data_IF_025119695675
#
_entry.id   IF_025119695675
#
_cell.length_a   1.000
_cell.length_b   1.000
_cell.length_c   1.000
_cell.angle_alpha   90.00
_cell.angle_beta   90.00
_cell.angle_gamma   90.00
#
_symmetry.space_group_name_H-M   'P 1'
#
loop_
_entity.id
_entity.type
_entity.pdbx_description
1 polymer ?
#
# COMPACT_ATOMS: atom_id res chain seq x y z
N UNK A 1 1.60 30.71 -62.98
CA UNK A 1 0.58 30.40 -63.36
C UNK A 1 -0.21 29.62 -63.07
N UNK A 2 -1.45 30.59 -62.01
CA UNK A 2 -3.01 30.35 -61.57
C UNK A 2 -3.00 29.33 -60.60
N UNK A 3 -3.10 29.35 -59.71
CA UNK A 3 -4.70 29.53 -59.31
C UNK A 3 -5.61 28.54 -58.51
N UNK A 4 -5.54 29.05 -57.19
CA UNK A 4 -6.93 29.00 -56.68
C UNK A 4 -7.75 27.45 -55.96
N UNK A 5 -7.54 27.81 -54.80
CA UNK A 5 -9.07 27.30 -54.37
C UNK A 5 -8.97 27.59 -52.94
N UNK A 6 -9.60 29.04 -52.36
CA UNK A 6 -10.42 28.71 -50.53
C UNK A 6 -11.43 28.23 -50.71
N UNK A 7 -11.51 27.60 -49.93
CA UNK A 7 -12.72 27.40 -49.08
C UNK A 7 -12.68 26.91 -47.51
N UNK A 8 -13.68 28.18 -46.82
CA UNK A 8 -14.12 28.08 -45.85
C UNK A 8 -15.13 27.34 -45.21
N UNK A 9 -14.74 26.63 -44.10
CA UNK A 9 -16.56 25.76 -43.53
C UNK A 9 -15.76 25.55 -42.28
N UNK A 10 -16.05 26.49 -41.26
CA UNK A 10 -17.67 26.39 -40.19
C UNK A 10 -17.49 25.01 -39.31
N UNK A 11 -16.62 25.38 -38.43
CA UNK A 11 -17.43 25.63 -36.94
C UNK A 11 -18.81 25.10 -36.93
N UNK A 12 -18.70 23.47 -35.66
CA UNK A 12 -19.77 23.37 -34.93
C UNK A 12 -19.34 22.40 -33.53
N UNK A 13 -19.27 22.97 -32.77
CA UNK A 13 -19.45 22.39 -31.13
C UNK A 13 -21.34 22.22 -30.96
N UNK A 14 -21.10 21.22 -30.27
CA UNK A 14 -21.97 20.77 -29.45
C UNK A 14 -21.70 20.60 -28.01
N UNK A 15 -21.50 21.53 -27.05
CA UNK A 15 -22.91 21.48 -26.28
C UNK A 15 -22.62 20.41 -25.15
N UNK A 16 -23.39 21.02 -23.55
CA UNK A 16 -23.36 20.48 -22.85
C UNK A 16 -24.40 19.41 -22.33
N UNK A 17 -24.70 18.30 -21.77
CA UNK A 17 -25.16 18.09 -20.90
C UNK A 17 -24.66 18.04 -19.36
N UNK A 18 -25.95 18.72 -18.69
CA UNK A 18 -26.18 18.36 -17.88
C UNK A 18 -27.07 17.37 -17.79
N UNK A 19 -27.19 16.71 -16.58
CA UNK A 19 -28.46 16.01 -16.05
C UNK A 19 -27.98 15.98 -14.39
N UNK A 20 -28.53 17.26 -14.01
CA UNK A 20 -29.13 17.25 -11.93
C UNK A 20 -30.03 15.97 -12.14
N UNK A 21 -29.78 15.42 -11.53
CA UNK A 21 -30.96 14.08 -10.54
C UNK A 21 -30.63 14.40 -9.07
N UNK A 22 -31.61 15.03 -8.34
CA UNK A 22 -31.53 15.23 -6.80
C UNK A 22 -32.54 14.02 -6.34
N UNK A 23 -32.49 13.98 -5.33
CA UNK A 23 -33.36 13.46 -4.35
C UNK A 23 -32.52 12.08 -3.67
N UNK A 24 -32.39 12.12 -2.52
CA UNK A 24 -33.59 12.49 -0.84
C UNK A 24 -33.97 10.85 -0.72
N UNK A 25 -33.42 10.89 0.74
CA UNK A 25 -34.18 10.61 1.60
C UNK A 25 -33.98 8.98 1.77
N UNK A 26 -33.98 8.22 3.15
CA UNK A 26 -34.37 8.60 4.53
C UNK A 26 -33.58 7.51 5.44
N UNK A 27 -33.22 8.35 6.51
CA UNK A 27 -33.34 7.14 7.45
C UNK A 27 -34.42 6.86 8.29
N UNK A 28 -35.17 5.66 8.73
CA UNK A 28 -35.49 5.88 10.25
C UNK A 28 -35.25 5.13 11.24
N UNK A 29 -35.23 5.36 12.04
CA UNK A 29 -35.76 4.82 13.33
C UNK A 29 -34.89 4.16 14.46
N UNK A 30 -33.96 4.09 15.01
CA UNK A 30 -33.71 4.28 16.53
C UNK A 30 -35.32 3.09 16.89
N UNK A 31 -35.06 2.27 17.84
CA UNK A 31 -35.77 1.80 18.67
C UNK A 31 -34.82 0.94 20.08
N UNK A 32 -35.13 2.19 20.82
CA UNK A 32 -35.52 1.99 22.75
C UNK A 32 -36.20 0.88 22.57
N UNK A 33 -35.68 -0.46 23.69
CA UNK A 33 -36.26 -1.35 24.54
C UNK A 33 -35.34 -1.54 25.63
N UNK A 34 -36.10 -0.16 26.89
CA UNK A 34 -35.48 -0.82 28.24
C UNK A 34 -36.55 -2.08 28.98
N UNK A 35 -35.92 -2.64 29.38
CA UNK A 35 -36.72 -3.43 30.99
C UNK A 35 -36.08 -4.34 31.35
N UNK A 36 -35.05 -4.60 32.48
CA UNK A 36 -35.21 -4.11 33.70
C UNK A 36 -36.11 -5.54 34.69
N UNK A 37 -35.29 -6.10 35.29
CA UNK A 37 -35.57 -6.80 36.38
C UNK A 37 -34.34 -8.03 36.89
N UNK A 38 -33.56 -7.96 38.16
CA UNK A 38 -33.59 -7.92 39.79
C UNK A 38 -33.89 -9.32 39.92
N UNK A 39 -32.93 -10.13 40.42
CA UNK A 39 -33.49 -10.79 41.41
C UNK A 39 -31.93 -11.32 41.95
N UNK A 40 -31.24 -10.87 42.74
CA UNK A 40 -30.82 -11.54 43.63
C UNK A 40 -31.71 -12.69 45.09
N UNK A 41 -31.30 -13.43 45.45
CA UNK A 41 -30.17 -13.86 46.75
C UNK A 41 -29.93 -14.78 46.31
N UNK A 42 -28.70 -14.82 47.68
CA UNK A 42 -28.14 -15.20 48.67
C UNK A 42 -28.58 -16.99 48.97
N UNK A 43 -27.39 -17.18 49.10
CA UNK A 43 -26.67 -18.25 50.43
C UNK A 43 -25.84 -19.21 50.02
N UNK A 44 -24.97 -19.75 51.15
CA UNK A 44 -24.66 -21.04 51.19
C UNK A 44 -23.04 -21.55 50.67
N UNK A 45 -22.55 -21.18 51.75
CA UNK A 45 -21.28 -21.83 51.66
C UNK A 45 -21.18 -23.42 52.21
N UNK A 46 -20.06 -23.96 51.15
CA UNK A 46 -18.97 -24.83 52.18
C UNK A 46 -17.70 -25.03 51.39
N UNK A 47 -16.71 -24.75 52.68
CA UNK A 47 -15.38 -24.88 51.30
C UNK A 47 -14.63 -26.31 51.22
N UNK A 48 -13.93 -26.67 50.71
CA UNK A 48 -12.42 -27.33 50.73
C UNK A 48 -11.59 -26.69 50.08
N UNK A 49 -10.30 -26.77 51.28
CA UNK A 49 -8.98 -26.14 50.76
C UNK A 49 -9.01 -27.70 49.41
N UNK A 50 -8.07 -27.59 48.06
CA UNK A 50 -6.47 -28.04 48.25
C UNK A 50 -6.54 -27.68 46.77
N UNK A 51 -5.55 -26.86 46.18
CA UNK A 51 -4.36 -27.40 46.62
C UNK A 51 -3.47 -25.84 45.46
N UNK A 52 -2.24 -25.62 46.13
CA UNK A 52 -1.21 -24.70 45.84
C UNK A 52 -0.26 -25.79 44.77
N UNK A 53 -0.52 -26.21 43.28
CA UNK A 53 0.53 -26.48 42.63
C UNK A 53 -0.21 -26.11 41.07
N UNK A 54 -0.17 -24.94 40.64
CA UNK A 54 0.46 -24.69 39.44
C UNK A 54 0.91 -23.28 39.68
N UNK A 55 2.20 -22.57 39.97
CA UNK A 55 2.45 -21.73 39.45
C UNK A 55 4.05 -21.17 38.96
N UNK A 56 4.37 -22.82 37.92
CA UNK A 56 5.58 -22.64 37.89
C UNK A 56 5.82 -22.58 36.68
N UNK A 57 5.06 -23.11 35.45
CA UNK A 57 5.03 -22.61 34.18
C UNK A 57 4.52 -21.81 33.69
N UNK A 58 3.80 -20.54 34.22
CA UNK A 58 3.56 -19.50 33.38
C UNK A 58 4.63 -18.30 33.01
N UNK A 59 5.40 -18.55 33.64
CA UNK A 59 6.66 -17.73 33.17
C UNK A 59 7.58 -17.88 31.88
N UNK A 60 7.89 -18.89 32.18
CA UNK A 60 8.01 -19.82 30.44
C UNK A 60 7.66 -20.24 29.42
N UNK A 61 6.52 -20.20 29.58
CA UNK A 61 5.70 -20.52 28.08
C UNK A 61 5.33 -19.15 27.60
N UNK A 62 5.48 -18.10 28.49
CA UNK A 62 5.65 -16.35 28.61
C UNK A 62 6.25 -15.69 27.35
N UNK A 63 7.66 -16.61 27.89
CA UNK A 63 8.99 -16.10 27.46
C UNK A 63 9.24 -16.45 25.73
N UNK A 64 9.00 -17.90 25.96
CA UNK A 64 8.82 -18.36 24.71
C UNK A 64 7.78 -18.11 23.28
N UNK A 65 6.56 -17.62 24.14
CA UNK A 65 5.12 -16.62 23.04
C UNK A 65 5.86 -15.74 22.82
N UNK A 66 7.06 -14.93 23.64
CA UNK A 66 7.39 -13.29 23.41
C UNK A 66 8.63 -13.84 22.24
N UNK A 67 9.37 -14.77 22.42
CA UNK A 67 10.36 -15.02 21.83
C UNK A 67 10.24 -15.32 19.79
N UNK A 68 9.01 -16.18 20.30
CA UNK A 68 8.23 -16.65 19.12
C UNK A 68 7.71 -15.11 18.13
N UNK A 69 7.10 -14.49 18.59
CA UNK A 69 6.40 -13.34 18.09
C UNK A 69 7.75 -12.82 17.64
N UNK A 70 8.84 -11.74 18.43
CA UNK A 70 10.16 -10.82 17.82
C UNK A 70 10.50 -11.79 16.78
N UNK A 71 10.66 -13.35 16.71
CA UNK A 71 11.17 -14.06 15.37
C UNK A 71 10.27 -13.97 14.06
N UNK A 72 9.05 -14.08 14.14
CA UNK A 72 8.38 -13.39 13.05
C UNK A 72 7.88 -12.16 12.62
N UNK A 73 8.16 -11.94 13.82
CA UNK A 73 8.26 -10.45 13.01
C UNK A 73 9.56 -9.84 12.55
N UNK A 74 10.52 -10.00 13.13
CA UNK A 74 11.92 -9.82 12.60
C UNK A 74 11.85 -10.71 10.93
N UNK A 75 11.08 -11.96 10.19
CA UNK A 75 10.92 -12.32 9.10
C UNK A 75 10.04 -11.84 8.42
N UNK A 76 9.31 -10.79 9.00
CA UNK A 76 8.28 -9.72 8.17
C UNK A 76 9.09 -9.14 7.91
N UNK A 77 9.93 -7.99 8.94
CA UNK A 77 10.88 -7.46 8.29
C UNK A 77 11.67 -7.27 7.23
N UNK A 78 12.19 -8.58 7.88
CA UNK A 78 13.44 -9.00 6.36
C UNK A 78 12.77 -9.44 5.17
N UNK A 79 11.45 -9.67 5.09
CA UNK A 79 10.46 -9.32 3.86
C UNK A 79 10.68 -7.69 3.02
N UNK A 80 10.23 -7.10 4.23
CA UNK A 80 9.80 -5.61 3.44
C UNK A 80 11.44 -5.65 2.91
N UNK A 81 12.74 -5.61 3.17
CA UNK A 81 14.35 -5.63 2.91
C UNK A 81 14.44 -5.85 1.48
N UNK A 82 13.67 -7.31 1.61
CA UNK A 82 13.70 -8.38 0.27
C UNK A 82 13.13 -7.54 -0.62
N UNK A 83 11.55 -7.08 -0.22
CA UNK A 83 11.00 -6.29 -1.61
C UNK A 83 11.54 -4.86 -1.89
N UNK A 84 12.15 -4.63 -1.07
CA UNK A 84 12.69 -3.11 -1.60
C UNK A 84 13.92 -3.60 -2.64
N UNK A 85 15.10 -4.67 -2.51
CA UNK A 85 15.83 -5.46 -3.29
C UNK A 85 14.93 -5.62 -4.70
N UNK A 86 14.30 -6.24 -4.30
CA UNK A 86 13.01 -6.59 -5.97
C UNK A 86 12.89 -4.95 -6.54
N UNK A 87 12.47 -4.24 -6.20
CA UNK A 87 12.12 -3.49 -6.67
C UNK A 87 13.21 -1.89 -7.15
N UNK A 88 13.96 -2.06 -6.75
CA UNK A 88 15.41 -1.53 -6.95
C UNK A 88 16.28 -1.91 -7.97
N UNK A 89 16.36 -3.31 -7.85
CA UNK A 89 16.43 -4.23 -9.19
C UNK A 89 15.64 -3.88 -10.72
N UNK A 90 14.58 -4.54 -9.95
CA UNK A 90 13.72 -4.05 -11.64
C UNK A 90 13.76 -2.33 -12.29
N UNK A 91 14.06 -1.60 -11.34
CA UNK A 91 13.99 -0.19 -11.56
C UNK A 91 15.24 0.07 -12.25
N UNK A 92 16.65 -0.65 -11.65
CA UNK A 92 17.55 0.05 -12.19
C UNK A 92 18.18 -1.18 -13.35
N UNK A 93 16.89 -2.27 -13.88
CA UNK A 93 16.65 -2.90 -15.07
C UNK A 93 16.54 -1.88 -16.05
N UNK A 94 14.94 -1.57 -16.07
CA UNK A 94 14.67 -0.86 -16.82
C UNK A 94 15.66 0.90 -17.14
N UNK A 95 16.07 1.09 -16.55
CA UNK A 95 16.50 2.48 -16.38
C UNK A 95 17.91 2.24 -17.64
N UNK A 96 18.46 0.97 -16.91
CA UNK A 96 19.29 0.34 -17.64
C UNK A 96 19.02 0.07 -19.36
N UNK A 97 17.71 -1.12 -19.43
CA UNK A 97 17.66 -1.19 -20.93
C UNK A 97 17.09 0.22 -21.64
N UNK A 98 16.41 0.98 -20.91
CA UNK A 98 16.51 2.63 -21.80
C UNK A 98 17.49 3.11 -22.30
N UNK A 99 18.85 3.25 -21.60
CA UNK A 99 20.01 3.66 -21.76
C UNK A 99 20.50 3.31 -22.28
N UNK A 100 20.64 1.66 -23.17
CA UNK A 100 21.11 1.05 -23.83
C UNK A 100 20.32 0.95 -25.13
N UNK A 101 18.66 1.52 -24.75
CA UNK A 101 17.91 1.46 -26.38
C UNK A 101 17.89 2.81 -26.60
N UNK A 102 18.84 3.56 -25.88
CA UNK A 102 18.81 5.18 -26.51
C UNK A 102 20.39 5.52 -27.13
N UNK A 103 21.81 4.41 -26.78
CA UNK A 103 22.36 4.25 -27.39
C UNK A 103 22.71 3.39 -28.53
N UNK A 104 22.08 2.52 -28.64
CA UNK A 104 22.16 1.75 -29.91
C UNK A 104 21.31 3.06 -31.05
N UNK A 105 20.71 3.48 -31.07
CA UNK A 105 19.65 4.96 -31.81
C UNK A 105 21.21 5.72 -32.47
N UNK A 106 21.39 6.38 -33.81
CA UNK A 106 21.99 6.77 -34.52
C UNK A 106 22.18 7.73 -34.53
N UNK A 107 23.36 8.88 -34.46
CA UNK A 107 23.80 10.30 -33.52
C UNK A 107 22.79 11.14 -33.80
N UNK A 108 22.06 11.12 -35.06
CA UNK A 108 21.10 12.08 -35.73
C UNK A 108 19.79 12.23 -34.48
N UNK A 109 19.74 10.46 -34.18
CA UNK A 109 18.15 10.45 -33.40
C UNK A 109 18.21 10.40 -32.12
N UNK A 110 19.80 10.32 -31.34
CA UNK A 110 19.69 10.69 -29.80
C UNK A 110 19.27 12.31 -30.17
N UNK A 111 17.96 12.33 -29.75
CA UNK A 111 17.60 13.80 -29.57
C UNK A 111 16.85 13.74 -27.83
N UNK A 112 16.69 14.45 -27.10
CA UNK A 112 15.95 14.74 -26.21
C UNK A 112 14.42 14.09 -26.14
N UNK A 113 13.57 14.16 -27.47
CA UNK A 113 12.31 13.59 -27.61
C UNK A 113 12.05 12.17 -27.83
N UNK A 114 13.35 11.54 -28.49
CA UNK A 114 13.73 9.97 -28.19
C UNK A 114 14.07 9.83 -27.02
N UNK A 115 15.04 10.11 -25.60
CA UNK A 115 15.26 9.74 -24.78
C UNK A 115 13.60 9.54 -23.83
N UNK A 116 12.69 10.63 -24.22
CA UNK A 116 11.42 10.87 -23.33
C UNK A 116 10.78 9.74 -23.83
N UNK A 117 10.43 9.60 -24.99
CA UNK A 117 9.55 8.15 -25.31
C UNK A 117 10.36 6.62 -25.21
N UNK A 118 11.77 6.72 -25.12
CA UNK A 118 11.77 5.48 -24.87
C UNK A 118 11.58 5.09 -23.09
N UNK A 119 11.85 6.06 -22.21
CA UNK A 119 11.37 6.20 -20.91
C UNK A 119 10.17 6.19 -20.53
N UNK A 120 9.09 6.46 -21.57
CA UNK A 120 8.16 6.36 -21.84
C UNK A 120 7.35 4.53 -21.74
N UNK A 121 8.09 4.23 -22.92
CA UNK A 121 7.99 2.93 -23.20
C UNK A 121 8.31 1.33 -22.53
N UNK A 122 8.44 2.14 -21.37
CA UNK A 122 8.64 1.39 -19.66
C UNK A 122 7.78 1.85 -18.76
N UNK A 123 7.20 2.62 -18.57
CA UNK A 123 6.21 2.93 -17.85
C UNK A 123 5.02 1.97 -17.96
N UNK A 124 5.22 1.24 -18.74
CA UNK A 124 4.29 -0.43 -18.17
C UNK A 124 4.71 -1.57 -17.24
N UNK A 125 5.81 -2.05 -17.83
CA UNK A 125 6.85 -2.41 -16.92
C UNK A 125 7.15 -1.75 -15.42
N UNK A 126 7.53 -1.10 -14.78
CA UNK A 126 7.33 0.15 -14.14
C UNK A 126 6.44 0.04 -13.37
N UNK A 127 4.73 0.08 -13.54
CA UNK A 127 3.45 0.18 -13.51
C UNK A 127 3.22 -1.21 -12.56
N UNK A 128 3.75 -2.23 -13.01
CA UNK A 128 3.72 -3.55 -12.85
C UNK A 128 4.24 -4.07 -11.75
N UNK A 129 5.63 -3.60 -11.82
CA UNK A 129 6.36 -3.67 -10.72
C UNK A 129 6.29 -2.67 -9.25
N UNK A 130 5.61 -1.85 -9.77
CA UNK A 130 4.79 -0.94 -8.37
C UNK A 130 3.68 -1.53 -7.86
N UNK A 131 2.98 -2.07 -8.89
CA UNK A 131 1.39 -2.57 -8.13
C UNK A 131 1.93 -4.39 -7.46
N UNK A 132 2.70 -4.66 -7.99
CA UNK A 132 2.77 -5.65 -7.07
C UNK A 132 4.12 -5.53 -5.86
N UNK A 133 4.81 -4.60 -5.85
CA UNK A 133 5.68 -4.24 -4.79
C UNK A 133 4.53 -3.42 -3.46
N UNK A 134 3.24 -2.77 -4.16
CA UNK A 134 2.31 -1.66 -3.36
C UNK A 134 1.40 -3.45 -2.46
N UNK A 135 1.15 -4.19 -3.63
CA UNK A 135 0.06 -5.71 -2.95
C UNK A 135 1.24 -6.50 -2.22
N UNK A 136 2.32 -6.39 -2.50
CA UNK A 136 2.97 -7.55 -1.53
C UNK A 136 3.64 -6.53 -0.12
N UNK A 137 3.55 -5.07 -0.34
CA UNK A 137 3.73 -4.89 1.32
C UNK A 137 2.83 -4.73 2.27
N UNK A 138 1.61 -4.20 1.30
CA UNK A 138 0.24 -4.50 2.07
C UNK A 138 0.01 -5.65 2.37
N UNK A 139 0.26 -6.63 2.32
CA UNK A 139 0.29 -8.63 2.74
C UNK A 139 1.00 -8.41 3.93
N UNK A 140 2.74 -7.84 3.93
CA UNK A 140 3.35 -7.86 4.99
C UNK A 140 3.05 -7.48 6.02
N UNK A 141 2.41 -6.46 5.88
CA UNK A 141 2.31 -4.84 6.97
C UNK A 141 0.83 -5.37 7.18
N UNK A 142 -0.14 -6.74 6.95
CA UNK A 142 -1.31 -6.73 7.61
C UNK A 142 -1.29 -8.14 8.12
N UNK A 143 0.09 -9.02 7.89
CA UNK A 143 0.60 -10.01 8.72
C UNK A 143 1.15 -9.48 9.86
N UNK A 144 1.95 -8.44 9.75
CA UNK A 144 2.73 -7.71 10.87
C UNK A 144 1.59 -7.25 11.95
N UNK A 145 0.52 -6.58 11.63
CA UNK A 145 -0.22 -6.23 12.24
C UNK A 145 -1.20 -7.61 13.13
N UNK A 146 -1.23 -8.45 12.51
CA UNK A 146 -2.18 -9.75 12.83
C UNK A 146 -0.89 -10.43 13.88
N UNK A 147 0.60 -10.94 13.45
CA UNK A 147 1.49 -11.25 14.67
C UNK A 147 1.40 -9.97 15.89
N UNK A 148 1.65 -8.74 16.17
CA UNK A 148 1.46 -7.87 17.05
C UNK A 148 0.37 -7.97 18.01
N UNK A 149 -1.01 -7.94 17.28
CA UNK A 149 -2.34 -8.39 18.39
C UNK A 149 -2.42 -9.44 18.79
N UNK A 150 -2.38 -10.51 18.09
CA UNK A 150 -2.29 -11.15 18.49
C UNK A 150 -1.27 -11.98 19.93
N UNK A 151 -0.32 -10.86 19.64
CA UNK A 151 0.72 -11.34 21.02
C UNK A 151 0.54 -9.73 21.99
N UNK A 152 -0.74 -9.44 21.85
CA UNK A 152 -0.99 -7.76 22.85
C UNK A 152 -0.35 -7.02 22.81
N UNK A 153 0.47 -6.98 21.59
CA UNK A 153 1.64 -5.60 21.58
C UNK A 153 1.12 -4.29 20.74
N UNK A 154 1.66 -3.65 20.77
CA UNK A 154 1.30 -2.28 19.68
C UNK A 154 1.41 -2.03 18.39
N UNK A 155 0.30 -2.19 17.53
CA UNK A 155 0.36 -1.86 16.03
C UNK A 155 1.53 -1.24 15.03
N UNK A 156 1.60 0.11 16.14
CA UNK A 156 2.48 1.03 15.84
C UNK A 156 3.83 0.49 14.75
N UNK A 157 4.29 -0.05 14.96
CA UNK A 157 5.84 -0.87 13.92
C UNK A 157 4.81 -0.92 12.44
N UNK A 158 3.75 -1.52 12.50
CA UNK A 158 3.17 -2.13 10.85
C UNK A 158 2.68 -0.93 10.40
N UNK A 159 2.24 0.54 11.06
CA UNK A 159 1.76 1.64 10.30
C UNK A 159 3.32 2.11 10.30
N UNK A 160 4.15 2.15 11.23
CA UNK A 160 5.55 3.08 10.70
C UNK A 160 6.43 2.21 9.60
N UNK A 161 6.39 1.18 8.79
CA UNK A 161 6.63 0.33 8.26
C UNK A 161 5.97 0.78 6.77
N UNK A 162 5.25 1.14 6.76
CA UNK A 162 3.80 1.16 6.02
C UNK A 162 4.06 2.66 5.30
N UNK A 163 4.40 3.67 6.40
CA UNK A 163 4.89 5.16 6.48
C UNK A 163 6.37 5.16 5.21
N UNK A 164 7.13 4.52 6.09
CA UNK A 164 8.40 4.67 5.86
C UNK A 164 8.37 4.08 4.29
N UNK A 165 7.68 3.05 4.32
CA UNK A 165 7.44 2.37 2.30
C UNK A 165 6.97 3.72 1.78
N UNK A 166 5.74 4.37 2.00
CA UNK A 166 5.11 5.08 0.86
C UNK A 166 6.37 6.65 0.86
N UNK A 167 6.72 6.57 1.69
CA UNK A 167 7.82 8.35 1.54
C UNK A 167 9.19 7.51 0.94
N UNK A 168 9.89 6.15 0.66
CA UNK A 168 10.39 5.81 0.30
C UNK A 168 10.56 6.03 -1.56
N UNK A 169 9.44 5.29 -1.92
CA UNK A 169 8.50 5.02 -2.86
C UNK A 169 8.32 6.46 -3.60
N UNK A 170 7.75 7.89 -2.79
CA UNK A 170 7.37 9.11 -3.27
C UNK A 170 8.90 9.64 -3.81
N UNK A 171 10.13 9.36 -3.00
CA UNK A 171 11.03 9.81 -2.55
C UNK A 171 11.53 9.45 -3.95
N UNK A 172 11.89 8.05 -4.64
CA UNK A 172 12.35 7.78 -5.83
C UNK A 172 11.78 8.12 -6.81
N UNK A 173 9.76 7.89 -6.88
CA UNK A 173 9.35 9.04 -7.86
C UNK A 173 9.63 10.19 -8.23
N UNK A 174 10.20 11.28 -7.12
CA UNK A 174 10.58 12.31 -7.51
C UNK A 174 12.23 12.49 -8.05
N UNK A 175 12.80 11.41 -7.42
CA UNK A 175 14.33 11.27 -8.29
C UNK A 175 14.51 10.83 -9.54
N UNK A 176 13.73 10.25 -9.83
CA UNK A 176 13.19 9.33 -11.40
C UNK A 176 12.70 10.59 -12.24
N UNK A 177 11.50 11.06 -11.82
CA UNK A 177 11.05 12.57 -12.45
C UNK A 177 11.82 13.55 -12.91
N UNK A 178 13.05 14.10 -11.73
CA UNK A 178 14.26 14.85 -12.16
C UNK A 178 15.04 14.53 -12.99
N UNK A 179 15.57 13.41 -12.85
CA UNK A 179 16.77 12.93 -13.81
C UNK A 179 16.34 12.71 -15.37
N UNK A 180 14.46 12.47 -15.34
CA UNK A 180 13.98 12.38 -16.57
C UNK A 180 14.33 13.76 -17.19
N UNK A 181 13.64 14.97 -16.27
CA UNK A 181 13.32 16.49 -17.29
C UNK A 181 14.45 16.94 -17.36
N UNK A 182 15.49 16.96 -15.98
CA UNK A 182 16.56 17.99 -15.97
C UNK A 182 17.98 17.12 -16.01
N UNK A 183 18.13 16.13 -16.31
CA UNK A 183 19.49 15.66 -16.46
C UNK A 183 19.30 14.85 -18.35
#
# INVERSE_FOLDING_TARGET
>A
TLDGLTRTGTDEAPAASEAQGTAAGEQPARMESEAAVSSEPEDSASGTEQSAASSSEAPAEKKQQEAACEAEVKALIQQTYALKAIAEKGLNSSISAAKAEYKTLPAEQQTKTKKIMICLSKTGELTSLQSYCDKEMGRIVSQLRTVLKENGQSTELADQVMSTYKAEKSQRYAELKNKLYNG
#
